data_IF_356702521114
#
_entry.id   IF_356702521114
#
_cell.length_a   1.000
_cell.length_b   1.000
_cell.length_c   1.000
_cell.angle_alpha   90.00
_cell.angle_beta   90.00
_cell.angle_gamma   90.00
#
_symmetry.space_group_name_H-M   'P 1'
#
loop_
_entity.id
_entity.type
_entity.pdbx_description
1 polymer ?
#
# COMPACT_ATOMS: atom_id res chain seq x y z
N UNK A 1 -9.35 -1.42 -19.28
CA UNK A 1 -8.03 -2.28 -19.62
C UNK A 1 -6.19 -1.82 -19.89
N UNK A 2 -5.77 -1.88 -18.49
CA UNK A 2 -4.55 -1.05 -18.03
C UNK A 2 -3.53 -1.92 -18.93
N UNK A 3 -3.33 -2.32 -19.92
CA UNK A 3 -1.75 -3.23 -21.03
C UNK A 3 -0.74 -2.21 -20.15
N UNK A 4 0.15 -2.78 -19.66
CA UNK A 4 1.76 -2.52 -19.40
C UNK A 4 2.77 -2.90 -19.79
N UNK A 5 2.81 -2.88 -20.94
CA UNK A 5 3.81 -3.62 -22.11
C UNK A 5 5.27 -2.93 -21.27
N UNK A 6 5.55 -3.76 -20.44
CA UNK A 6 7.18 -3.80 -19.80
C UNK A 6 7.62 -4.61 -20.13
N UNK A 7 8.54 -5.17 -20.97
CA UNK A 7 9.02 -5.53 -20.90
C UNK A 7 10.84 -5.72 -20.06
N UNK A 8 10.98 -6.96 -19.69
CA UNK A 8 11.58 -7.25 -18.57
C UNK A 8 12.68 -8.16 -18.54
N UNK A 9 13.97 -7.47 -18.66
CA UNK A 9 15.09 -8.50 -18.13
C UNK A 9 15.49 -9.42 -17.50
N UNK A 10 15.18 -10.40 -17.49
CA UNK A 10 15.52 -11.26 -16.22
C UNK A 10 16.42 -12.40 -16.21
N UNK A 11 17.92 -12.10 -15.28
CA UNK A 11 18.88 -12.65 -15.88
C UNK A 11 18.59 -13.93 -14.74
N UNK A 12 18.81 -15.26 -14.83
CA UNK A 12 18.31 -16.21 -14.22
C UNK A 12 20.10 -16.84 -13.39
N UNK A 13 19.76 -16.75 -12.49
CA UNK A 13 21.27 -17.07 -11.54
C UNK A 13 21.27 -18.22 -10.72
N UNK A 14 22.30 -18.81 -11.07
CA UNK A 14 22.42 -20.30 -9.84
C UNK A 14 23.02 -19.84 -8.54
N UNK A 15 22.16 -20.41 -6.99
CA UNK A 15 23.15 -20.77 -6.21
C UNK A 15 23.59 -21.88 -5.90
N UNK A 16 25.15 -22.12 -5.75
CA UNK A 16 25.42 -23.73 -5.22
C UNK A 16 25.11 -23.76 -3.96
N UNK A 17 24.35 -24.99 -3.07
CA UNK A 17 23.97 -24.76 -1.88
C UNK A 17 25.12 -26.38 -1.95
N UNK A 18 25.86 -26.32 -0.59
CA UNK A 18 26.40 -27.87 -0.05
C UNK A 18 25.29 -29.42 -0.39
N UNK A 19 26.12 -30.34 -0.81
CA UNK A 19 25.73 -31.25 -1.43
C UNK A 19 25.32 -31.01 -3.90
N UNK A 20 25.56 -30.00 -3.96
CA UNK A 20 25.24 -29.91 -5.40
C UNK A 20 24.19 -29.70 -6.24
N UNK A 21 23.72 -29.35 -5.52
CA UNK A 21 22.06 -28.48 -5.28
C UNK A 21 22.65 -27.33 -5.87
N UNK A 22 21.45 -26.50 -6.86
CA UNK A 22 21.85 -25.73 -7.35
C UNK A 22 20.25 -25.11 -7.66
N UNK A 23 20.06 -23.95 -7.08
CA UNK A 23 18.74 -23.35 -6.52
C UNK A 23 18.32 -22.12 -7.86
N UNK A 24 17.56 -22.04 -8.88
CA UNK A 24 17.32 -20.74 -9.33
C UNK A 24 16.98 -19.72 -8.37
N UNK A 25 17.31 -18.80 -7.95
CA UNK A 25 16.95 -17.35 -7.83
C UNK A 25 16.79 -16.75 -8.55
N UNK A 26 15.80 -16.24 -8.84
CA UNK A 26 15.34 -14.92 -10.22
C UNK A 26 14.71 -14.19 -9.38
N UNK A 27 14.94 -12.90 -9.39
CA UNK A 27 13.78 -11.74 -8.79
C UNK A 27 14.11 -10.82 -9.83
N UNK A 28 12.77 -10.33 -10.92
CA UNK A 28 12.81 -9.74 -11.38
C UNK A 28 12.84 -8.33 -10.23
N UNK A 29 13.50 -7.48 -11.42
CA UNK A 29 13.38 -5.65 -11.24
C UNK A 29 11.49 -5.32 -10.77
N UNK A 30 11.74 -4.75 -9.88
CA UNK A 30 10.41 -3.92 -9.41
C UNK A 30 9.69 -3.58 -10.26
N UNK A 31 8.40 -3.47 -10.50
CA UNK A 31 7.01 -2.97 -11.60
C UNK A 31 6.04 -2.27 -11.19
N UNK A 32 5.19 -1.77 -11.81
CA UNK A 32 3.90 -1.06 -10.88
C UNK A 32 2.80 -1.33 -12.03
N UNK A 33 1.52 -1.41 -11.33
CA UNK A 33 0.30 -1.49 -12.12
C UNK A 33 -0.01 0.17 -11.00
N UNK A 34 -0.38 1.31 -12.26
CA UNK A 34 -0.94 2.93 -11.33
C UNK A 34 -1.97 3.16 -11.86
N UNK A 35 -2.72 3.59 -11.48
CA UNK A 35 -4.45 4.11 -11.93
C UNK A 35 -4.81 5.23 -11.00
N UNK A 36 -5.31 6.62 -11.77
CA UNK A 36 -5.85 7.34 -10.52
C UNK A 36 -4.77 7.70 -9.32
N UNK A 37 -4.09 7.94 -9.56
CA UNK A 37 -3.27 8.09 -8.37
C UNK A 37 -2.60 6.95 -7.41
N UNK A 38 -3.05 5.83 -7.29
CA UNK A 38 -2.76 4.66 -6.63
C UNK A 38 -1.85 3.78 -7.82
N UNK A 39 -1.25 3.54 -6.59
CA UNK A 39 -0.05 2.58 -7.47
C UNK A 39 -0.13 1.24 -6.33
N UNK A 40 0.25 0.28 -7.13
CA UNK A 40 0.82 -1.16 -6.63
C UNK A 40 2.21 -1.91 -6.91
N UNK A 41 3.48 -1.70 -6.61
CA UNK A 41 4.51 -2.74 -6.76
C UNK A 41 4.02 -3.78 -6.17
N UNK A 42 5.16 -4.83 -7.83
CA UNK A 42 5.08 -6.24 -8.10
C UNK A 42 6.71 -6.50 -8.17
N UNK A 43 7.30 -7.49 -7.87
CA UNK A 43 8.22 -8.39 -8.43
C UNK A 43 7.66 -9.60 -8.95
N UNK A 44 8.60 -10.31 -9.72
CA UNK A 44 8.00 -12.03 -10.49
C UNK A 44 9.49 -12.46 -9.52
N UNK A 45 8.92 -13.60 -9.09
CA UNK A 45 10.48 -14.60 -8.41
C UNK A 45 10.20 -15.96 -9.06
N UNK A 46 11.16 -16.09 -9.46
CA UNK A 46 11.34 -17.71 -10.14
C UNK A 46 11.61 -18.83 -8.66
N UNK A 47 10.99 -19.55 -8.14
CA UNK A 47 11.51 -20.79 -7.41
C UNK A 47 11.79 -22.17 -7.44
N UNK A 48 12.69 -22.61 -7.31
CA UNK A 48 13.08 -24.12 -7.55
C UNK A 48 12.81 -24.35 -5.84
N UNK A 49 11.78 -25.68 -6.34
CA UNK A 49 11.38 -26.19 -4.82
C UNK A 49 11.27 -27.72 -4.79
N UNK A 50 12.41 -28.15 -3.93
CA UNK A 50 13.06 -29.13 -4.07
C UNK A 50 12.54 -30.21 -2.66
N UNK A 51 11.32 -31.04 -2.52
CA UNK A 51 11.58 -31.99 -1.77
C UNK A 51 12.30 -33.00 -1.92
N UNK A 52 13.64 -33.44 -0.99
CA UNK A 52 14.04 -34.73 -1.26
C UNK A 52 13.47 -35.77 0.03
N UNK A 53 13.23 -36.64 -0.62
CA UNK A 53 12.46 -38.08 0.19
C UNK A 53 13.50 -38.87 1.10
N UNK A 54 13.98 -38.71 1.80
CA UNK A 54 14.62 -39.52 2.97
C UNK A 54 14.44 -40.97 3.45
N UNK A 55 13.06 -41.48 3.26
CA UNK A 55 12.47 -42.43 3.29
C UNK A 55 13.11 -43.77 2.74
N UNK A 56 14.44 -44.55 3.39
CA UNK A 56 14.86 -45.63 3.29
C UNK A 56 13.54 -46.70 3.09
N UNK A 57 12.51 -46.80 3.37
CA UNK A 57 11.06 -47.35 3.77
C UNK A 57 10.29 -47.05 2.75
N UNK A 58 9.54 -45.90 2.15
CA UNK A 58 8.81 -45.54 1.52
C UNK A 58 9.05 -44.97 0.22
N UNK A 59 9.14 -45.40 -1.03
CA UNK A 59 9.55 -45.17 -2.25
C UNK A 59 8.67 -43.73 -2.64
N UNK A 60 8.70 -42.64 -1.42
CA UNK A 60 8.05 -41.55 -2.27
C UNK A 60 9.33 -40.84 -2.70
N UNK A 61 9.02 -40.98 -4.11
CA UNK A 61 9.89 -39.87 -5.13
C UNK A 61 10.54 -38.66 -4.64
N UNK A 62 11.60 -37.94 -4.94
CA UNK A 62 11.65 -36.96 -4.76
C UNK A 62 10.93 -36.01 -5.25
N UNK A 63 10.18 -35.12 -5.41
CA UNK A 63 9.60 -33.92 -6.18
C UNK A 63 10.05 -32.29 -6.28
N UNK A 64 10.55 -32.44 -7.25
CA UNK A 64 11.17 -30.96 -8.04
C UNK A 64 10.39 -30.04 -8.36
N UNK A 65 10.24 -28.82 -8.10
CA UNK A 65 9.47 -27.87 -9.48
C UNK A 65 9.24 -26.42 -9.39
N UNK A 66 9.70 -25.97 -10.14
CA UNK A 66 10.06 -24.86 -10.05
C UNK A 66 8.89 -23.74 -10.49
N UNK A 67 8.30 -22.49 -9.69
CA UNK A 67 7.46 -22.30 -9.61
C UNK A 67 7.35 -20.42 -10.33
N UNK A 68 6.54 -19.86 -10.84
CA UNK A 68 6.30 -18.34 -10.72
C UNK A 68 5.44 -17.90 -9.91
N UNK A 69 6.26 -17.05 -9.03
CA UNK A 69 5.56 -16.29 -7.91
C UNK A 69 5.28 -14.49 -8.12
N UNK A 70 4.48 -14.44 -7.99
CA UNK A 70 3.95 -12.97 -8.24
C UNK A 70 3.95 -12.32 -6.44
N UNK A 71 4.96 -11.41 -6.39
CA UNK A 71 5.02 -10.65 -5.26
C UNK A 71 5.03 -9.18 -4.94
N UNK A 72 3.94 -9.18 -3.91
CA UNK A 72 3.09 -7.53 -3.50
C UNK A 72 4.03 -7.42 -3.10
N UNK A 73 4.64 -6.42 -4.00
CA UNK A 73 5.84 -5.55 -2.76
C UNK A 73 5.43 -3.82 -1.90
N UNK A 74 4.90 -3.56 -2.38
CA UNK A 74 4.64 -2.18 -1.99
C UNK A 74 2.90 -1.99 -2.39
N UNK A 75 2.57 -1.01 -1.64
CA UNK A 75 1.26 -0.39 -1.87
C UNK A 75 0.45 -0.09 -0.80
N UNK A 76 -1.01 0.08 -1.28
CA UNK A 76 -1.83 1.48 -0.25
C UNK A 76 -2.17 0.65 1.01
N UNK A 77 -2.42 -0.68 0.91
CA UNK A 77 -3.15 -1.63 1.67
C UNK A 77 -2.31 -2.98 2.10
N UNK A 78 -2.05 -3.59 3.21
CA UNK A 78 -0.98 -4.92 3.48
C UNK A 78 -1.92 -5.92 2.96
N UNK A 79 -3.38 -5.98 2.52
CA UNK A 79 -3.69 -6.94 1.58
C UNK A 79 -4.75 -6.51 0.33
N UNK A 80 -3.94 -7.29 -0.85
CA UNK A 80 -5.66 -6.73 -1.81
C UNK A 80 -5.98 -7.92 -2.27
N UNK A 81 -6.97 -7.92 -2.97
CA UNK A 81 -7.24 -8.93 -3.91
C UNK A 81 -7.69 -8.56 -4.94
N UNK A 82 -7.16 -9.10 -6.35
CA UNK A 82 -6.70 -9.28 -7.50
C UNK A 82 -8.19 -9.91 -8.01
N UNK A 83 -8.71 -9.38 -9.06
CA UNK A 83 -9.55 -10.77 -10.30
C UNK A 83 -8.82 -11.67 -10.63
N UNK A 84 -7.83 -11.57 -11.05
CA UNK A 84 -6.70 -12.50 -11.92
C UNK A 84 -5.12 -12.08 -11.86
N UNK A 85 -4.66 -12.89 -11.91
CA UNK A 85 -3.50 -12.70 -12.49
C UNK A 85 -3.27 -13.89 -13.06
N UNK A 86 -2.53 -13.73 -14.70
CA UNK A 86 -2.38 -14.59 -15.25
C UNK A 86 -0.78 -14.48 -15.87
N UNK A 87 0.58 -15.64 -15.63
CA UNK A 87 1.53 -15.21 -16.78
C UNK A 87 1.99 -16.40 -17.56
N UNK A 88 2.53 -15.86 -18.70
CA UNK A 88 2.88 -16.62 -19.94
C UNK A 88 4.26 -16.53 -19.94
N UNK A 89 4.93 -17.85 -20.95
CA UNK A 89 6.41 -17.38 -20.89
C UNK A 89 6.63 -17.67 -22.44
N UNK A 90 6.70 -16.11 -23.35
CA UNK A 90 6.94 -16.31 -24.34
C UNK A 90 8.36 -15.91 -25.15
N UNK A 91 8.70 -16.65 -26.30
CA UNK A 91 9.79 -16.94 -27.01
C UNK A 91 9.91 -15.28 -27.24
N UNK A 92 11.45 -14.66 -27.49
CA UNK A 92 11.68 -13.28 -27.83
C UNK A 92 11.55 -13.37 -28.86
N UNK A 93 12.22 -14.75 -30.11
CA UNK A 93 11.99 -14.20 -31.38
C UNK A 93 10.91 -14.20 -31.90
N UNK A 94 9.93 -14.72 -31.67
CA UNK A 94 9.11 -15.61 -32.40
C UNK A 94 7.66 -14.45 -31.81
N UNK A 95 7.53 -14.00 -30.65
CA UNK A 95 6.70 -13.75 -29.73
C UNK A 95 5.67 -15.00 -29.67
N UNK A 96 5.86 -16.14 -29.64
CA UNK A 96 5.20 -17.13 -29.55
C UNK A 96 5.17 -17.70 -28.18
N UNK A 97 4.26 -18.40 -27.51
CA UNK A 97 4.19 -18.95 -26.43
C UNK A 97 4.28 -20.40 -26.08
N UNK A 98 5.34 -20.29 -25.25
CA UNK A 98 5.86 -21.60 -24.47
C UNK A 98 5.42 -22.15 -23.58
N UNK A 99 4.99 -21.38 -23.00
CA UNK A 99 4.40 -21.78 -21.66
C UNK A 99 3.12 -20.98 -21.44
N UNK A 100 1.77 -21.57 -21.01
CA UNK A 100 0.49 -20.64 -20.68
C UNK A 100 -0.40 -21.07 -19.71
N UNK A 101 -1.20 -20.74 -19.11
CA UNK A 101 -2.00 -21.21 -17.80
C UNK A 101 -1.62 -20.89 -16.58
N UNK A 102 -0.20 -20.24 -16.19
CA UNK A 102 -0.02 -19.87 -14.87
C UNK A 102 -1.53 -18.90 -15.02
N UNK A 103 -2.03 -19.29 -13.11
CA UNK A 103 -2.87 -18.78 -12.93
C UNK A 103 -3.12 -18.18 -11.40
N UNK A 104 -3.78 -17.59 -11.00
CA UNK A 104 -3.46 -17.34 -9.49
C UNK A 104 -5.44 -17.52 -8.93
N UNK A 105 -5.82 -18.07 -10.05
CA UNK A 105 -7.51 -18.68 -9.50
C UNK A 105 -7.29 -19.48 -8.11
N UNK A 106 -6.49 -19.95 -7.72
CA UNK A 106 -7.13 -20.60 -6.25
C UNK A 106 -6.45 -19.14 -5.24
N UNK A 107 -5.58 -18.66 -5.21
CA UNK A 107 -5.24 -17.31 -4.41
C UNK A 107 -5.83 -16.37 -5.20
N UNK A 108 -6.19 -15.66 -4.40
CA UNK A 108 -6.69 -13.95 -5.31
C UNK A 108 -6.04 -12.88 -3.99
N UNK A 109 -5.77 -13.33 -2.79
CA UNK A 109 -5.62 -12.88 -2.05
C UNK A 109 -4.11 -12.36 -1.81
N UNK A 110 -3.19 -11.10 -1.99
CA UNK A 110 -1.96 -11.12 -2.09
C UNK A 110 -1.58 -10.00 -0.37
N UNK A 111 -0.65 -10.60 0.58
CA UNK A 111 -0.18 -10.31 1.32
C UNK A 111 1.04 -9.00 1.07
N UNK A 112 1.14 -7.53 1.42
CA UNK A 112 2.69 -7.10 1.36
C UNK A 112 3.58 -8.15 1.63
N UNK A 113 4.68 -7.48 1.12
CA UNK A 113 6.22 -8.30 1.34
C UNK A 113 6.03 -9.50 0.97
N UNK A 114 4.89 -10.83 0.31
CA UNK A 114 4.69 -11.76 0.34
C UNK A 114 4.66 -12.97 -0.93
N UNK A 115 4.76 -13.22 -1.45
CA UNK A 115 5.03 -14.16 -3.07
C UNK A 115 3.67 -15.07 -3.23
N UNK A 116 2.81 -15.35 -4.24
CA UNK A 116 2.12 -16.44 -4.10
C UNK A 116 2.51 -16.87 -5.49
N UNK A 117 1.73 -18.46 -5.32
CA UNK A 117 2.41 -19.13 -7.03
C UNK A 117 1.26 -18.90 -7.70
N UNK A 118 1.90 -18.53 -8.67
CA UNK A 118 1.08 -19.01 -10.21
C UNK A 118 0.60 -20.28 -10.89
N UNK A 119 -0.30 -21.14 -10.57
CA UNK A 119 -0.43 -22.61 -10.69
C UNK A 119 -0.21 -22.66 -11.94
N UNK A 120 0.25 -23.88 -12.47
CA UNK A 120 0.12 -24.41 -13.71
C UNK A 120 -0.46 -25.68 -13.65
N UNK A 121 -1.28 -25.83 -15.05
CA UNK A 121 -1.50 -27.21 -14.50
C UNK A 121 -0.43 -28.25 -14.20
N UNK A 122 -0.99 -29.45 -13.67
CA UNK A 122 0.21 -30.17 -13.16
C UNK A 122 0.66 -31.41 -14.49
N UNK A 123 -0.11 -31.00 -15.47
CA UNK A 123 0.54 -32.15 -16.75
C UNK A 123 1.62 -31.19 -17.20
N UNK A 124 1.93 -30.14 -17.05
CA UNK A 124 2.68 -28.84 -17.64
C UNK A 124 3.85 -28.85 -16.57
N UNK A 125 3.51 -29.00 -15.42
CA UNK A 125 4.74 -28.57 -13.99
C UNK A 125 5.92 -28.85 -14.39
N UNK A 126 6.20 -30.46 -14.63
CA UNK A 126 7.43 -31.27 -15.04
C UNK A 126 8.07 -30.51 -16.33
N UNK A 127 7.15 -30.93 -17.33
CA UNK A 127 7.52 -29.92 -18.58
C UNK A 127 8.24 -28.46 -18.57
N UNK A 128 7.76 -27.66 -17.98
CA UNK A 128 8.19 -26.10 -17.39
C UNK A 128 9.47 -26.67 -16.37
N UNK A 129 9.27 -27.09 -15.40
CA UNK A 129 10.81 -27.38 -14.36
C UNK A 129 11.53 -28.04 -15.25
N UNK A 130 11.65 -29.02 -16.21
CA UNK A 130 12.86 -29.59 -16.98
C UNK A 130 12.94 -28.07 -18.26
N UNK A 131 12.00 -27.58 -18.57
CA UNK A 131 12.56 -26.46 -19.22
C UNK A 131 13.34 -25.62 -18.48
N UNK A 132 12.77 -25.29 -17.45
CA UNK A 132 13.92 -23.90 -16.85
C UNK A 132 15.27 -24.36 -16.87
N UNK A 133 15.55 -25.79 -16.18
CA UNK A 133 16.80 -26.31 -16.10
C UNK A 133 17.83 -26.34 -17.10
N UNK A 134 17.10 -26.66 -18.55
CA UNK A 134 17.86 -26.78 -19.29
C UNK A 134 18.39 -25.53 -20.08
N UNK A 135 17.76 -24.75 -19.48
CA UNK A 135 17.63 -23.06 -19.70
C UNK A 135 18.68 -21.76 -18.87
N UNK A 136 19.48 -22.69 -17.97
CA UNK A 136 20.19 -22.03 -17.34
C UNK A 136 20.85 -21.12 -18.06
N UNK A 137 21.29 -19.66 -17.41
CA UNK A 137 21.78 -18.84 -17.58
C UNK A 137 21.56 -18.38 -19.44
N UNK A 138 20.31 -18.73 -19.26
CA UNK A 138 19.69 -17.97 -20.69
C UNK A 138 18.29 -16.94 -20.37
N UNK A 139 18.32 -15.95 -21.03
CA UNK A 139 17.16 -15.22 -20.68
C UNK A 139 16.21 -15.63 -21.08
N UNK A 140 14.95 -15.39 -20.20
CA UNK A 140 13.57 -15.90 -20.83
C UNK A 140 12.57 -14.64 -20.04
N UNK A 141 11.53 -14.89 -21.25
CA UNK A 141 10.30 -13.41 -21.60
C UNK A 141 9.20 -13.75 -20.59
N UNK A 142 8.92 -13.30 -19.54
CA UNK A 142 7.93 -13.74 -18.60
C UNK A 142 7.05 -12.60 -18.84
N UNK A 143 5.29 -12.93 -19.48
CA UNK A 143 4.73 -11.88 -19.40
C UNK A 143 3.36 -12.39 -18.19
N UNK A 144 3.05 -11.20 -17.57
CA UNK A 144 2.05 -10.79 -16.56
C UNK A 144 1.53 -10.11 -16.86
N UNK A 145 -0.16 -10.58 -16.74
CA UNK A 145 -1.39 -9.49 -16.73
C UNK A 145 -2.24 -9.84 -15.42
N UNK A 146 -2.35 -8.46 -14.84
CA UNK A 146 -3.27 -8.52 -13.80
C UNK A 146 -3.95 -7.76 -13.61
N UNK A 147 -5.25 -8.40 -13.64
CA UNK A 147 -6.66 -7.91 -13.38
C UNK A 147 -7.01 -7.33 -12.24
N UNK A 148 -7.46 -6.00 -12.00
CA UNK A 148 -8.27 -5.32 -10.92
C UNK A 148 -9.46 -5.03 -10.72
N UNK A 149 -10.04 -4.93 -9.94
CA UNK A 149 -11.29 -4.12 -9.70
C UNK A 149 -10.99 -2.43 -10.00
N UNK A 150 -12.02 -2.08 -10.27
CA UNK A 150 -12.07 -0.62 -10.50
C UNK A 150 -11.63 0.81 -9.05
N UNK A 151 -12.39 -0.22 -8.53
CA UNK A 151 -12.41 0.11 -7.01
C UNK A 151 -11.34 0.34 -6.33
N UNK A 152 -10.17 -0.62 -6.28
CA UNK A 152 -8.73 -0.38 -6.01
C UNK A 152 -7.88 0.81 -6.52
N UNK A 153 -8.49 1.36 -6.98
CA UNK A 153 -8.26 2.46 -7.36
C UNK A 153 -8.59 3.81 -7.78
N UNK A 154 -9.43 3.78 -6.37
CA UNK A 154 -9.79 5.07 -5.07
C UNK A 154 -8.89 5.17 -4.62
N UNK A 155 -8.29 6.62 -4.78
CA UNK A 155 -7.52 6.83 -3.59
C UNK A 155 -7.95 7.23 -2.12
N UNK A 156 -8.98 7.60 -2.18
CA UNK A 156 -9.95 8.20 -0.97
C UNK A 156 -10.58 6.93 -0.28
N UNK A 157 -10.88 5.84 -0.65
CA UNK A 157 -10.88 4.24 0.31
C UNK A 157 -9.95 3.72 0.87
N UNK A 158 -8.49 4.34 0.55
CA UNK A 158 -7.64 4.03 1.31
C UNK A 158 -7.30 5.01 2.59
N UNK A 159 -8.07 6.14 2.81
CA UNK A 159 -8.02 7.03 3.61
C UNK A 159 -9.23 7.13 4.56
N UNK A 160 -8.84 7.50 6.00
CA UNK A 160 -10.60 7.71 6.37
C UNK A 160 -11.98 8.02 5.74
N UNK A 161 -12.63 7.53 5.97
CA UNK A 161 -14.24 7.99 5.55
C UNK A 161 -14.16 9.27 6.55
N UNK A 162 -14.45 10.11 5.37
CA UNK A 162 -15.11 11.24 6.86
C UNK A 162 -16.58 11.32 5.79
N UNK A 163 -17.34 10.67 5.27
CA UNK A 163 -18.61 10.94 5.43
C UNK A 163 -19.29 12.08 6.60
N UNK A 164 -19.95 12.88 6.36
CA UNK A 164 -20.78 13.47 7.29
C UNK A 164 -21.47 13.14 8.61
N UNK A 165 -22.04 11.71 8.01
CA UNK A 165 -22.77 10.83 8.40
C UNK A 165 -22.34 10.38 9.80
N UNK A 166 -21.08 9.81 9.36
CA UNK A 166 -19.67 9.53 10.35
C UNK A 166 -19.59 9.52 11.93
N UNK A 167 -19.66 11.50 11.58
CA UNK A 167 -19.25 12.16 12.50
C UNK A 167 -20.45 12.54 13.76
N UNK A 168 -20.31 11.90 15.27
CA UNK A 168 -20.93 12.68 15.88
C UNK A 168 -20.93 14.26 16.23
N UNK A 169 -22.26 15.06 15.68
CA UNK A 169 -22.07 16.33 15.92
C UNK A 169 -21.71 17.13 17.09
N UNK A 170 -21.57 16.56 18.27
CA UNK A 170 -21.43 16.54 19.67
C UNK A 170 -19.98 16.41 19.41
N UNK A 171 -19.16 15.36 18.71
CA UNK A 171 -17.48 15.35 18.86
C UNK A 171 -17.30 16.59 17.51
N UNK A 172 -17.75 16.95 16.16
CA UNK A 172 -17.11 17.69 15.41
C UNK A 172 -17.51 19.84 16.42
N UNK A 173 -18.42 19.39 17.05
CA UNK A 173 -19.07 20.72 17.63
C UNK A 173 -17.45 20.43 18.82
N UNK A 174 -17.25 19.93 19.99
CA UNK A 174 -15.88 20.11 20.78
C UNK A 174 -15.03 20.34 20.18
N UNK A 175 -14.19 19.85 19.16
CA UNK A 175 -13.41 19.59 18.53
C UNK A 175 -13.51 21.22 17.91
N UNK A 176 -14.72 22.12 17.68
CA UNK A 176 -14.43 23.17 17.08
C UNK A 176 -13.95 24.09 18.17
N UNK A 177 -14.91 24.45 19.09
CA UNK A 177 -15.05 24.45 21.29
C UNK A 177 -13.92 24.89 21.03
N UNK A 178 -13.16 23.83 21.26
CA UNK A 178 -11.58 23.17 21.81
C UNK A 178 -10.58 24.66 20.90
N UNK A 179 -10.74 24.29 19.36
CA UNK A 179 -9.81 25.15 18.77
C UNK A 179 -10.20 26.48 18.82
N UNK A 180 -11.40 27.20 18.56
CA UNK A 180 -11.51 28.15 19.03
C UNK A 180 -11.37 29.04 20.15
N UNK A 181 -11.02 27.89 21.22
CA UNK A 181 -10.09 28.57 22.54
C UNK A 181 -9.52 28.02 23.11
N UNK A 182 -8.55 27.43 22.11
CA UNK A 182 -7.09 27.57 21.97
C UNK A 182 -6.28 28.80 21.06
N UNK A 183 -7.42 29.78 19.94
CA UNK A 183 -6.76 30.51 19.74
C UNK A 183 -7.36 31.77 20.41
N UNK A 184 -8.56 31.93 21.15
CA UNK A 184 -8.77 32.95 22.30
C UNK A 184 -7.55 32.97 23.58
N UNK A 185 -6.53 32.02 23.39
CA UNK A 185 -5.38 31.71 24.71
C UNK A 185 -6.21 31.22 26.20
N UNK A 186 -7.63 30.84 25.63
CA UNK A 186 -8.83 30.28 27.21
C UNK A 186 -8.44 29.39 27.35
N UNK A 187 -7.32 28.33 26.96
CA UNK A 187 -6.72 27.19 27.09
C UNK A 187 -5.67 27.22 27.60
N UNK A 188 -5.31 26.28 28.55
CA UNK A 188 -3.44 26.17 29.45
C UNK A 188 -3.12 25.26 28.70
N UNK A 189 -2.53 24.81 27.72
CA UNK A 189 -1.69 23.74 27.00
C UNK A 189 0.01 23.80 27.85
N UNK A 190 -0.12 22.70 28.85
CA UNK A 190 1.47 22.26 29.77
C UNK A 190 3.07 22.32 28.51
N UNK A 191 3.68 23.62 28.87
CA UNK A 191 5.19 23.25 28.08
C UNK A 191 4.46 24.00 26.38
N UNK A 192 3.46 24.45 26.15
CA UNK A 192 3.36 25.28 24.69
C UNK A 192 4.47 26.47 24.82
N UNK A 193 4.43 27.14 25.72
CA UNK A 193 5.37 28.85 25.52
C UNK A 193 6.85 28.52 25.54
N UNK A 194 6.87 27.30 26.05
CA UNK A 194 8.40 26.92 25.84
C UNK A 194 8.69 26.29 24.77
N UNK A 195 8.10 25.44 24.08
CA UNK A 195 7.88 24.98 22.55
C UNK A 195 7.71 26.27 21.52
N UNK A 196 7.48 27.31 21.73
CA UNK A 196 7.08 28.49 21.52
C UNK A 196 8.54 29.59 21.15
N UNK A 197 8.99 29.51 22.37
CA UNK A 197 10.46 30.44 22.81
C UNK A 197 11.38 29.56 21.97
N UNK A 198 11.17 28.25 21.69
CA UNK A 198 12.23 27.31 20.82
C UNK A 198 12.31 27.81 19.28
N UNK A 199 11.04 27.41 18.80
CA UNK A 199 10.80 28.09 17.53
C UNK A 199 10.40 26.53 16.87
N UNK A 200 10.18 25.06 17.19
CA UNK A 200 9.64 23.86 17.02
C UNK A 200 8.45 24.06 17.12
N UNK A 201 8.12 24.52 15.68
CA UNK A 201 6.62 24.50 15.30
C UNK A 201 5.81 23.16 15.13
N UNK A 202 6.55 22.21 14.77
CA UNK A 202 5.53 21.16 14.87
C UNK A 202 5.73 20.20 15.57
N UNK A 203 6.57 20.60 16.91
CA UNK A 203 6.36 20.05 18.41
C UNK A 203 5.53 20.73 18.93
N UNK A 204 5.05 21.88 18.79
CA UNK A 204 4.10 22.71 18.61
C UNK A 204 2.71 22.22 18.52
N UNK A 205 2.40 21.80 16.88
CA UNK A 205 0.96 21.11 16.70
C UNK A 205 1.09 20.04 17.50
N UNK A 206 2.54 18.91 17.74
CA UNK A 206 2.14 17.72 17.94
C UNK A 206 1.41 17.76 19.61
N UNK A 207 1.89 18.90 20.49
CA UNK A 207 1.28 18.87 21.97
C UNK A 207 0.14 19.22 21.98
N UNK A 208 -0.56 20.50 21.17
CA UNK A 208 -1.73 20.85 20.58
C UNK A 208 -2.59 19.69 20.34
N UNK A 209 -1.96 19.06 18.94
CA UNK A 209 -3.02 18.07 18.75
C UNK A 209 -3.17 17.06 19.94
N UNK A 210 -2.66 16.47 20.41
CA UNK A 210 -2.63 15.37 21.65
C UNK A 210 -3.85 15.97 22.67
N UNK A 211 -3.24 17.30 23.13
CA UNK A 211 -3.34 17.71 24.27
C UNK A 211 -5.23 17.98 23.75
N UNK A 212 -4.98 18.48 22.50
CA UNK A 212 -7.21 18.94 21.98
C UNK A 212 -7.80 17.14 21.84
N UNK A 213 -6.73 16.13 21.35
CA UNK A 213 -7.73 15.19 21.70
C UNK A 213 -8.11 14.43 23.07
N UNK A 214 -7.70 14.35 23.65
CA UNK A 214 -7.78 14.12 25.02
C UNK A 214 -8.77 14.80 26.30
N UNK A 215 -8.69 16.06 25.54
CA UNK A 215 -10.03 16.99 26.24
C UNK A 215 -10.94 16.74 25.24
N UNK A 216 -11.14 16.46 24.06
CA UNK A 216 -12.44 16.53 23.38
C UNK A 216 -13.02 14.72 23.50
N UNK A 217 -12.16 13.91 23.46
CA UNK A 217 -12.57 12.33 24.08
C UNK A 217 -13.24 12.77 25.90
N UNK A 218 -12.18 13.53 26.86
CA UNK A 218 -13.27 13.73 28.24
C UNK A 218 -14.09 13.94 28.00
N UNK A 219 -14.58 15.44 27.28
CA UNK A 219 -16.03 15.93 27.03
C UNK A 219 -16.99 15.38 26.28
N UNK A 220 -16.43 14.45 25.64
CA UNK A 220 -17.21 14.04 24.56
C UNK A 220 -17.71 12.59 25.74
N UNK A 221 -17.01 11.77 26.28
CA UNK A 221 -16.97 10.35 26.46
C UNK A 221 -17.11 10.32 28.07
N UNK A 222 -18.44 9.96 29.01
CA UNK A 222 -18.28 10.16 30.65
C UNK A 222 -17.21 8.95 30.93
N UNK A 223 -16.72 8.94 32.21
CA UNK A 223 -15.98 7.98 32.87
C UNK A 223 -16.68 6.51 32.51
N UNK A 224 -17.94 6.75 32.87
CA UNK A 224 -18.98 5.31 32.69
C UNK A 224 -18.66 4.63 31.41
N UNK A 225 -18.49 5.16 30.21
CA UNK A 225 -18.33 4.59 28.76
C UNK A 225 -17.19 3.81 28.79
N UNK A 226 -17.17 2.57 28.46
CA UNK A 226 -16.17 1.76 28.02
C UNK A 226 -15.54 2.10 26.26
N UNK A 227 -14.39 3.39 26.66
CA UNK A 227 -13.86 3.80 25.50
C UNK A 227 -13.30 2.36 24.51
N UNK A 228 -14.25 2.27 23.39
CA UNK A 228 -13.64 1.44 22.17
C UNK A 228 -12.73 2.05 21.42
N UNK A 229 -11.38 1.25 20.66
CA UNK A 229 -10.52 1.71 19.74
C UNK A 229 -11.36 2.73 18.33
N UNK A 230 -12.27 2.11 18.46
CA UNK A 230 -13.32 2.94 17.27
C UNK A 230 -13.54 3.79 17.69
N UNK A 231 -14.01 4.67 18.94
CA UNK A 231 -14.44 5.85 19.31
C UNK A 231 -13.18 6.93 19.26
N UNK A 232 -12.14 6.17 19.70
CA UNK A 232 -10.97 6.89 19.89
C UNK A 232 -10.71 7.35 18.75
N UNK A 233 -10.51 6.20 17.67
CA UNK A 233 -9.85 6.94 16.32
C UNK A 233 -11.27 7.63 15.58
N UNK A 234 -12.26 7.85 15.97
CA UNK A 234 -13.48 8.59 15.69
C UNK A 234 -13.19 10.00 16.02
N UNK A 235 -12.50 10.64 17.33
CA UNK A 235 -12.28 11.34 17.99
C UNK A 235 -11.31 12.33 17.11
N UNK A 236 -9.46 10.95 16.47
CA UNK A 236 -8.91 11.61 16.29
C UNK A 236 -8.95 12.07 15.07
N UNK A 237 -9.67 11.24 14.11
CA UNK A 237 -9.57 11.61 12.83
C UNK A 237 -10.65 12.89 12.79
N UNK A 238 -11.85 13.25 13.42
CA UNK A 238 -12.57 14.47 13.25
C UNK A 238 -11.62 15.40 13.72
N UNK A 239 -11.26 15.32 15.00
CA UNK A 239 -10.07 16.30 15.44
C UNK A 239 -8.70 16.76 14.43
N UNK A 240 -8.11 15.55 13.69
CA UNK A 240 -7.43 15.62 12.75
C UNK A 240 -8.01 16.79 11.54
N UNK A 241 -9.43 16.46 10.94
CA UNK A 241 -10.17 16.86 10.10
C UNK A 241 -9.98 18.55 10.70
N UNK A 242 -10.93 19.03 11.89
CA UNK A 242 -11.13 19.82 12.37
C UNK A 242 -9.84 20.88 12.38
N UNK A 243 -8.92 20.40 12.92
CA UNK A 243 -7.34 21.03 13.08
C UNK A 243 -6.88 21.47 12.04
N UNK A 244 -6.72 20.64 10.44
CA UNK A 244 -6.03 20.84 9.23
C UNK A 244 -6.67 22.04 9.08
N UNK A 245 -8.34 21.85 8.92
CA UNK A 245 -8.93 23.33 8.09
C UNK A 245 -8.96 24.17 8.75
N UNK A 246 -9.19 24.38 10.27
CA UNK A 246 -9.02 25.57 11.29
C UNK A 246 -7.60 26.30 11.40
N UNK A 247 -6.37 25.37 11.78
CA UNK A 247 -5.24 25.92 11.84
C UNK A 247 -4.30 25.66 10.67
N UNK A 248 -4.09 24.51 10.58
CA UNK A 248 -3.12 24.17 9.01
C UNK A 248 -3.52 24.98 8.01
N UNK A 249 -4.26 24.74 7.42
CA UNK A 249 -4.38 25.24 6.15
C UNK A 249 -4.65 27.18 5.99
N UNK A 250 -4.48 27.79 7.04
CA UNK A 250 -4.06 29.33 7.34
C UNK A 250 -2.53 29.34 7.14
N UNK A 251 -1.79 28.46 7.33
CA UNK A 251 -0.08 28.91 6.94
C UNK A 251 -0.16 28.06 5.37
N UNK A 252 -0.62 27.69 4.93
CA UNK A 252 -0.61 26.70 3.26
C UNK A 252 -1.09 28.31 2.49
N UNK A 253 0.16 28.51 1.72
CA UNK A 253 0.20 29.37 0.48
C UNK A 253 -0.09 28.71 -1.02
N UNK A 254 0.73 28.02 -1.06
CA UNK A 254 1.32 26.73 -2.59
C UNK A 254 1.41 25.51 -2.25
N UNK A 255 1.48 24.81 -3.30
CA UNK A 255 1.80 23.80 -2.89
C UNK A 255 2.94 22.88 -2.32
N UNK A 256 4.01 24.10 -2.21
CA UNK A 256 5.25 23.18 -1.44
C UNK A 256 5.33 23.63 0.40
N UNK A 257 3.91 24.22 0.48
CA UNK A 257 4.06 23.97 1.78
C UNK A 257 3.21 23.31 2.45
N UNK A 258 2.14 22.45 1.66
CA UNK A 258 1.80 21.16 1.64
C UNK A 258 2.91 19.86 2.01
N UNK A 259 3.95 20.15 1.04
CA UNK A 259 4.88 19.22 1.30
C UNK A 259 5.49 19.11 2.58
N UNK A 260 6.30 20.49 2.91
CA UNK A 260 6.73 20.88 3.93
C UNK A 260 5.93 20.44 5.04
N UNK A 261 4.38 20.90 5.05
CA UNK A 261 3.75 20.17 6.02
C UNK A 261 3.48 18.63 6.58
N UNK A 262 3.86 18.16 5.38
CA UNK A 262 3.47 16.65 5.24
C UNK A 262 4.54 16.27 5.78
N UNK A 263 5.69 16.63 5.65
CA UNK A 263 7.53 15.64 6.13
C UNK A 263 7.22 16.39 7.42
N UNK A 264 7.01 17.59 7.99
CA UNK A 264 7.10 17.86 9.49
C UNK A 264 6.33 17.18 10.42
N UNK A 265 4.94 17.29 9.69
CA UNK A 265 3.77 16.26 10.38
C UNK A 265 4.17 15.03 10.46
N UNK A 266 4.88 14.41 9.49
CA UNK A 266 5.58 13.12 9.51
C UNK A 266 6.53 12.72 10.40
N UNK A 267 7.58 13.88 10.76
CA UNK A 267 8.56 13.96 11.89
C UNK A 267 8.19 13.67 12.98
N UNK A 268 6.93 14.85 13.02
CA UNK A 268 6.28 14.89 14.17
C UNK A 268 5.64 14.09 15.01
N UNK A 269 5.28 12.79 14.14
CA UNK A 269 4.31 11.62 14.03
C UNK A 269 3.33 11.79 14.76
N UNK A 270 2.58 12.34 13.62
CA UNK A 270 0.79 12.68 13.87
C UNK A 270 0.14 11.83 12.54
N UNK A 271 -0.05 11.18 13.08
CA UNK A 271 -0.45 9.94 11.86
C UNK A 271 -1.63 10.45 10.99
N UNK A 272 -3.09 11.14 12.45
CA UNK A 272 -4.11 11.34 12.05
C UNK A 272 -4.37 12.56 10.95
N UNK A 273 -3.10 13.73 11.15
CA UNK A 273 -3.25 14.85 10.49
C UNK A 273 -2.45 14.27 9.21
N UNK A 274 -1.87 13.68 9.09
CA UNK A 274 -0.76 13.46 8.02
C UNK A 274 -1.64 12.66 6.89
N UNK A 275 -2.94 11.81 7.18
CA UNK A 275 -3.72 10.93 6.75
C UNK A 275 -4.77 12.07 5.87
N UNK A 276 -5.35 13.22 6.64
CA UNK A 276 -5.95 14.08 6.66
C UNK A 276 -5.34 15.06 5.12
N UNK A 277 -4.03 15.62 5.86
CA UNK A 277 -3.36 16.40 4.33
C UNK A 277 -3.46 15.54 3.13
N UNK A 278 -2.73 14.49 3.16
CA UNK A 278 -2.94 14.00 2.27
C UNK A 278 -4.31 13.15 1.31
N UNK A 279 -5.33 13.13 2.20
CA UNK A 279 -6.41 13.13 1.64
C UNK A 279 -7.05 14.63 1.03
N UNK A 280 -7.26 15.62 1.76
CA UNK A 280 -7.29 17.25 1.07
C UNK A 280 -6.49 17.07 -0.37
N UNK A 281 -5.16 16.68 -0.59
CA UNK A 281 -4.60 16.70 -1.16
C UNK A 281 -5.17 16.03 -2.56
N UNK A 282 -5.58 14.67 -2.24
CA UNK A 282 -6.25 13.67 -2.95
C UNK A 282 -7.56 14.05 -3.65
N UNK A 283 -8.04 14.48 -2.49
CA UNK A 283 -9.55 15.43 -3.53
C UNK A 283 -9.53 16.56 -4.84
N UNK A 284 -8.33 16.96 -4.17
CA UNK A 284 -7.79 19.16 -4.98
C UNK A 284 -7.54 18.25 -6.44
N UNK A 285 -6.34 16.99 -5.98
CA UNK A 285 -6.27 16.18 -7.81
C UNK A 285 -7.11 15.11 -8.41
N UNK A 286 -8.22 14.60 -7.71
CA UNK A 286 -9.37 14.23 -8.12
C UNK A 286 -9.51 15.32 -8.80
N UNK A 287 -10.55 16.25 -7.97
CA UNK A 287 -11.40 17.47 -8.67
C UNK A 287 -10.67 17.75 -10.10
N UNK A 288 -9.05 18.34 -10.22
CA UNK A 288 -8.93 18.68 -11.05
C UNK A 288 -8.66 17.56 -12.18
N UNK A 289 -8.68 16.76 -12.03
CA UNK A 289 -9.00 15.31 -12.86
C UNK A 289 -10.02 15.34 -13.63
N UNK A 290 -11.10 15.59 -12.96
CA UNK A 290 -12.58 15.44 -13.40
C UNK A 290 -12.53 16.55 -14.05
N UNK A 291 -12.30 18.05 -13.97
CA UNK A 291 -12.57 19.15 -14.80
C UNK A 291 -11.69 19.09 -15.63
N UNK A 292 -10.41 18.33 -15.97
CA UNK A 292 -9.62 18.16 -17.28
C UNK A 292 -10.38 17.34 -18.33
N UNK A 293 -11.23 16.36 -17.65
CA UNK A 293 -12.03 15.23 -18.70
C UNK A 293 -13.19 15.88 -19.00
N UNK A 294 -14.10 16.83 -18.34
CA UNK A 294 -14.66 17.50 -19.33
C UNK A 294 -14.24 18.25 -20.33
N UNK A 295 -13.07 19.24 -20.38
CA UNK A 295 -12.15 19.98 -21.17
C UNK A 295 -12.23 19.32 -22.84
N UNK A 296 -12.19 18.33 -21.93
CA UNK A 296 -11.47 17.10 -23.66
C UNK A 296 -12.97 16.28 -24.27
N UNK A 297 -13.76 16.84 -23.89
CA UNK A 297 -15.25 16.19 -24.51
C UNK A 297 -16.14 17.02 -24.91
N UNK A 298 -15.36 18.35 -24.97
CA UNK A 298 -16.11 19.40 -26.24
C UNK A 298 -15.74 19.87 -27.27
#
# INVERSE_FOLDING_TARGET
MVKSDKHCDNHLLFRLLENSEAIVLNVSPAFSTAYNGVQFTWALRLSDECVVSTCEYAAVPSVRRVCVLLYYKDGPCTDVTVEEAKASIICPQTGAELFTGFSSENSREFAKGSGWPLLLDKSMEKKFTDFVHQNIDTHMNIVIDIKFKNSLFDPLSYLPSMERACRSQRIEKTCEDFVKAYFNNSVDIPNLDLLRAQGDKFSMHRLVFLFGCDRVEKDCFNDEEELTEHSLNLVRSTFAHVYFERVLMREVQCFEDFISLLEGIGQAHIPPLRKEIERFICREVISVSHDSFIFQTF
#
